data_IF_149241556007
#
_entry.id   IF_149241556007
#
_cell.length_a   1.000
_cell.length_b   1.000
_cell.length_c   1.000
_cell.angle_alpha   90.00
_cell.angle_beta   90.00
_cell.angle_gamma   90.00
#
_symmetry.space_group_name_H-M   'P 1'
#
loop_
_entity.id
_entity.type
_entity.pdbx_description
1 polymer ?
#
# COMPACT_ATOMS: atom_id res chain seq x y z
N UNK A 1 0.43 -12.30 -7.60
CA UNK A 1 -0.69 -10.67 -7.04
C UNK A 1 -0.62 -10.08 -8.99
N UNK A 2 -1.75 -9.53 -8.90
CA UNK A 2 -1.97 -8.89 -10.52
C UNK A 2 -0.84 -8.08 -11.22
N UNK A 3 -0.02 -7.57 -10.52
CA UNK A 3 0.90 -6.84 -11.23
C UNK A 3 2.14 -7.68 -11.71
N UNK A 4 2.26 -8.56 -11.02
CA UNK A 4 3.57 -10.05 -11.18
C UNK A 4 4.56 -9.65 -10.40
N UNK A 5 4.72 -8.67 -9.44
CA UNK A 5 5.42 -8.42 -8.45
C UNK A 5 6.39 -9.18 -8.07
N UNK A 6 7.99 -9.26 -7.94
CA UNK A 6 8.38 -10.04 -6.84
C UNK A 6 8.17 -10.31 -5.40
N UNK A 7 7.60 -11.49 -4.47
CA UNK A 7 7.01 -11.39 -3.44
C UNK A 7 7.59 -10.47 -2.82
N UNK A 8 8.85 -10.54 -2.50
CA UNK A 8 9.12 -9.28 -1.36
C UNK A 8 8.89 -8.18 -1.43
N UNK A 9 8.54 -7.55 -3.10
CA UNK A 9 8.11 -6.40 -3.27
C UNK A 9 6.67 -6.44 -3.13
N UNK A 10 6.06 -7.26 -3.42
CA UNK A 10 4.43 -7.47 -3.09
C UNK A 10 3.87 -6.94 -1.84
N UNK A 11 4.91 -8.16 -0.77
CA UNK A 11 4.41 -8.28 0.47
C UNK A 11 5.41 -6.20 1.19
N UNK A 12 6.51 -5.33 0.45
CA UNK A 12 6.39 -4.13 0.92
C UNK A 12 5.28 -3.62 0.96
N UNK A 13 4.80 -3.47 -0.40
CA UNK A 13 3.67 -2.50 -0.91
C UNK A 13 2.51 -3.08 -0.20
N UNK A 14 2.31 -4.17 -0.08
CA UNK A 14 1.04 -4.75 0.94
C UNK A 14 1.20 -4.07 2.28
N UNK A 15 2.23 -3.87 2.81
CA UNK A 15 2.41 -3.75 4.21
C UNK A 15 2.51 -2.20 4.07
N UNK A 16 2.66 -1.50 3.08
CA UNK A 16 2.93 0.12 3.02
C UNK A 16 1.31 0.39 2.85
N UNK A 17 0.16 -0.21 2.24
CA UNK A 17 -1.12 -0.44 1.67
C UNK A 17 -1.88 0.07 3.07
N UNK A 18 -1.36 -1.29 3.68
CA UNK A 18 -1.92 -1.34 4.94
C UNK A 18 -1.74 -0.78 6.09
N UNK A 19 -0.70 0.00 6.27
CA UNK A 19 -0.16 1.14 7.19
C UNK A 19 -1.04 2.47 6.86
N UNK A 20 -1.17 2.96 5.17
CA UNK A 20 -1.96 3.83 5.04
C UNK A 20 -3.30 3.62 5.74
N UNK A 21 -3.48 2.61 5.23
CA UNK A 21 -5.01 2.37 6.06
C UNK A 21 -5.31 2.67 6.82
N UNK A 22 -4.51 1.88 7.87
CA UNK A 22 -4.87 2.45 9.54
C UNK A 22 -4.85 3.48 10.13
N UNK A 23 -4.54 4.84 9.19
CA UNK A 23 -4.34 6.25 9.09
C UNK A 23 -5.97 6.61 8.44
N UNK A 24 -6.58 6.29 8.05
CA UNK A 24 -7.54 6.93 7.03
C UNK A 24 -9.14 6.37 7.71
N UNK A 25 -9.92 6.96 8.04
CA UNK A 25 -11.37 6.55 8.58
C UNK A 25 -12.43 6.46 6.99
N UNK A 26 -12.72 5.20 7.57
CA UNK A 26 -13.86 5.14 6.58
C UNK A 26 -13.53 4.02 6.03
N UNK A 27 -13.27 2.52 6.25
CA UNK A 27 -13.09 1.53 5.74
C UNK A 27 -12.82 0.91 4.84
N UNK A 28 -13.46 1.33 3.42
CA UNK A 28 -13.55 1.07 2.15
C UNK A 28 -12.60 2.21 1.56
N UNK A 29 -13.31 3.22 1.95
CA UNK A 29 -13.21 4.23 1.39
C UNK A 29 -11.21 4.50 2.00
N UNK A 30 -11.35 4.06 2.94
CA UNK A 30 -9.80 4.61 3.62
C UNK A 30 -8.68 4.10 2.76
N UNK A 31 -8.90 2.90 1.84
CA UNK A 31 -8.00 2.09 0.82
C UNK A 31 -7.45 3.20 0.23
N UNK A 32 -5.99 2.99 0.36
CA UNK A 32 -5.05 3.87 -0.66
C UNK A 32 -5.05 3.76 -2.19
N UNK A 33 -4.53 4.54 -2.91
CA UNK A 33 -4.16 3.84 -4.36
C UNK A 33 -3.28 3.63 -4.42
N UNK A 34 -2.58 3.25 -5.82
CA UNK A 34 -0.95 2.98 -6.14
C UNK A 34 0.11 3.49 -6.00
N UNK A 35 -0.47 4.79 -5.98
CA UNK A 35 0.65 5.75 -6.35
C UNK A 35 0.95 6.90 -5.17
N UNK A 36 -0.44 6.81 -3.66
CA UNK A 36 -0.44 6.62 -2.50
C UNK A 36 0.75 5.67 -2.04
N UNK A 37 0.41 4.84 -2.33
CA UNK A 37 1.25 3.43 -1.55
C UNK A 37 2.61 3.26 -2.16
N UNK A 38 3.37 3.47 -3.47
CA UNK A 38 4.53 3.71 -3.95
C UNK A 38 5.21 4.94 -3.22
N UNK A 39 4.08 6.25 -3.06
CA UNK A 39 5.10 7.15 -2.07
C UNK A 39 5.32 6.99 -1.15
N UNK A 40 4.68 6.33 -0.26
CA UNK A 40 5.17 5.69 1.17
C UNK A 40 5.88 4.94 0.96
N UNK A 41 6.12 3.92 0.20
CA UNK A 41 7.52 2.96 0.06
C UNK A 41 8.83 3.68 -0.31
N UNK A 42 8.81 4.75 -0.95
CA UNK A 42 9.86 5.68 -1.59
C UNK A 42 10.12 6.54 -0.60
N UNK A 43 9.55 6.79 1.18
CA UNK A 43 9.57 7.76 2.57
C UNK A 43 10.36 7.36 3.40
N UNK A 44 9.99 5.55 2.92
CA UNK A 44 10.78 4.84 4.24
C UNK A 44 11.55 3.50 3.34
#
# INVERSE_FOLDING_TARGET
LAEAMPPEQALRFASAAAALKCQRFGGRLGAPDRAETLAMMAAH
#
